data_IF_741159154126
#
_entry.id   IF_741159154126
#
_cell.length_a   1.000
_cell.length_b   1.000
_cell.length_c   1.000
_cell.angle_alpha   90.00
_cell.angle_beta   90.00
_cell.angle_gamma   90.00
#
_symmetry.space_group_name_H-M   'P 1'
#
loop_
_entity.id
_entity.type
_entity.pdbx_description
1 polymer ?
#
# COMPACT_ATOMS: atom_id res chain seq x y z
N UNK A 1 7.14 -77.41 -0.52
CA UNK A 1 7.23 -76.76 0.60
C UNK A 1 7.13 -75.05 0.27
N UNK A 2 6.03 -74.66 0.88
CA UNK A 2 6.05 -73.18 0.67
C UNK A 2 6.98 -72.26 1.80
N UNK A 3 7.21 -70.91 0.97
CA UNK A 3 7.55 -70.27 1.64
C UNK A 3 7.76 -68.82 0.46
N UNK A 4 7.18 -67.67 1.07
CA UNK A 4 6.83 -66.12 0.23
C UNK A 4 8.01 -65.65 1.31
N UNK A 5 8.52 -64.33 0.83
CA UNK A 5 8.80 -63.28 1.03
C UNK A 5 9.35 -62.11 0.43
N UNK A 6 8.20 -61.44 -0.49
CA UNK A 6 8.00 -60.11 -0.39
C UNK A 6 8.74 -59.18 -0.80
N UNK A 7 8.89 -58.11 -1.28
CA UNK A 7 9.23 -57.04 -2.25
C UNK A 7 9.44 -56.21 -1.21
N UNK A 8 10.27 -55.28 -0.95
CA UNK A 8 10.19 -53.83 -0.08
C UNK A 8 11.21 -52.59 -1.36
N UNK A 9 10.55 -52.66 -2.19
CA UNK A 9 10.57 -51.17 -3.18
C UNK A 9 9.96 -50.15 -2.32
N UNK A 10 10.19 -49.10 -1.07
CA UNK A 10 9.58 -48.52 -0.47
C UNK A 10 10.29 -47.00 -0.93
N UNK A 11 10.12 -46.49 -2.18
CA UNK A 11 10.07 -45.27 -2.78
C UNK A 11 8.85 -44.21 -2.29
N UNK A 12 8.71 -43.72 -1.08
CA UNK A 12 8.00 -42.95 -0.12
C UNK A 12 8.05 -41.25 -0.96
N UNK A 13 6.59 -40.90 -2.42
CA UNK A 13 6.55 -39.87 -2.69
C UNK A 13 5.61 -39.54 -1.97
N UNK A 14 5.31 -38.58 -0.92
CA UNK A 14 3.80 -37.95 -0.60
C UNK A 14 4.58 -36.55 -0.40
N UNK A 15 4.73 -36.03 -1.42
CA UNK A 15 4.66 -34.11 -1.41
C UNK A 15 2.93 -34.25 -1.44
N UNK A 16 2.66 -33.89 -0.08
CA UNK A 16 1.33 -33.34 0.07
C UNK A 16 1.43 -31.67 -0.51
N UNK A 17 0.95 -31.83 -1.69
CA UNK A 17 0.48 -30.22 -2.79
C UNK A 17 -0.57 -30.24 -1.59
N UNK A 18 -0.79 -29.24 -0.82
CA UNK A 18 -1.71 -28.54 -0.36
C UNK A 18 -2.11 -27.27 -0.84
N UNK A 19 -3.24 -27.03 -1.68
CA UNK A 19 -4.15 -26.23 -2.22
C UNK A 19 -3.81 -24.87 -1.65
N UNK A 20 -2.79 -24.21 -1.56
CA UNK A 20 -2.55 -22.52 -0.78
C UNK A 20 -2.89 -21.93 -2.08
N UNK A 21 -4.19 -21.77 -2.45
CA UNK A 21 -5.04 -21.15 -4.15
C UNK A 21 -6.38 -20.51 -3.62
N UNK A 22 -6.08 -19.69 -2.11
CA UNK A 22 -6.85 -18.57 -1.82
C UNK A 22 -6.06 -17.41 -1.34
N UNK A 23 -4.99 -17.04 -1.65
CA UNK A 23 -4.31 -15.78 -1.47
C UNK A 23 -2.98 -15.44 -2.41
N UNK A 24 -3.04 -16.29 -3.49
CA UNK A 24 -1.83 -15.98 -4.40
C UNK A 24 -2.29 -15.33 -5.91
N UNK A 25 -3.36 -15.01 -5.87
CA UNK A 25 -4.11 -14.20 -7.10
C UNK A 25 -3.58 -12.76 -7.46
N UNK A 26 -4.03 -12.34 -5.56
CA UNK A 26 -3.53 -11.29 -5.67
C UNK A 26 -2.11 -10.91 -5.18
N UNK A 27 -1.73 -11.50 -4.43
CA UNK A 27 -0.02 -11.38 -4.07
C UNK A 27 0.90 -11.55 -4.70
N UNK A 28 0.37 -12.25 -6.28
CA UNK A 28 1.69 -11.99 -7.06
C UNK A 28 1.64 -10.89 -8.04
N UNK A 29 0.86 -9.72 -7.67
CA UNK A 29 0.59 -8.72 -8.52
C UNK A 29 0.53 -7.12 -7.73
N UNK A 30 0.63 -6.94 -6.52
CA UNK A 30 0.58 -6.23 -5.59
C UNK A 30 2.47 -6.19 -4.97
N UNK A 31 2.67 -4.81 -5.05
CA UNK A 31 4.35 -5.39 -4.59
C UNK A 31 4.16 -5.26 -3.00
N UNK A 32 3.52 -4.90 -2.46
CA UNK A 32 3.33 -4.51 -1.01
C UNK A 32 2.95 -6.00 -0.34
N UNK A 33 1.98 -6.71 -0.97
CA UNK A 33 1.70 -8.10 -0.70
C UNK A 33 3.14 -9.00 -1.11
N UNK A 34 3.84 -8.54 -2.06
CA UNK A 34 5.26 -9.47 -1.93
C UNK A 34 6.26 -9.32 -0.92
N UNK A 35 6.56 -8.14 -0.73
CA UNK A 35 7.35 -7.98 0.01
C UNK A 35 7.15 -8.43 1.41
N UNK A 36 5.60 -8.24 1.89
CA UNK A 36 5.20 -8.69 3.53
C UNK A 36 5.33 -10.29 3.27
N UNK A 37 5.06 -11.08 2.16
CA UNK A 37 5.02 -12.27 2.34
C UNK A 37 6.58 -12.86 2.60
N UNK A 38 7.75 -12.02 2.14
CA UNK A 38 9.25 -12.52 2.05
C UNK A 38 9.71 -11.76 3.38
N UNK A 39 8.65 -10.70 4.08
CA UNK A 39 9.06 -10.24 5.22
C UNK A 39 8.57 -11.31 6.77
N UNK A 40 7.44 -11.32 6.47
CA UNK A 40 6.85 -12.74 7.24
C UNK A 40 7.64 -13.88 7.17
N UNK A 41 8.01 -14.98 5.85
CA UNK A 41 8.81 -16.14 5.67
C UNK A 41 10.03 -15.65 6.46
N UNK A 42 10.93 -14.68 6.41
CA UNK A 42 12.13 -14.27 7.00
C UNK A 42 11.58 -14.17 8.32
N UNK A 43 10.85 -13.41 9.31
CA UNK A 43 10.80 -13.62 10.77
C UNK A 43 10.03 -15.13 10.85
N UNK A 44 9.08 -16.08 10.09
CA UNK A 44 8.91 -16.73 11.28
C UNK A 44 10.21 -17.72 10.83
N UNK A 45 11.09 -17.80 9.69
CA UNK A 45 12.66 -18.28 9.86
C UNK A 45 13.17 -18.11 11.18
N UNK A 46 13.36 -17.14 12.07
CA UNK A 46 13.91 -16.68 12.87
C UNK A 46 14.78 -15.38 12.70
N UNK A 47 14.48 -14.78 11.53
CA UNK A 47 14.66 -13.38 11.23
C UNK A 47 14.19 -12.35 12.23
N UNK A 48 14.99 -11.52 12.65
CA UNK A 48 14.48 -9.99 13.32
C UNK A 48 13.81 -9.24 12.60
N UNK A 49 12.75 -8.68 12.32
CA UNK A 49 11.84 -7.77 11.62
C UNK A 49 12.90 -6.94 10.90
N UNK A 50 13.68 -5.87 11.80
CA UNK A 50 14.79 -5.15 11.26
C UNK A 50 15.58 -5.28 10.37
N UNK A 51 16.29 -6.83 10.72
CA UNK A 51 17.15 -7.14 9.53
C UNK A 51 16.29 -7.84 8.91
N UNK A 52 15.26 -8.65 8.79
CA UNK A 52 14.60 -8.87 7.32
C UNK A 52 14.31 -7.48 6.36
N UNK A 53 13.59 -6.62 6.78
CA UNK A 53 13.60 -5.37 6.55
C UNK A 53 14.45 -4.77 5.65
N UNK A 54 15.14 -5.14 6.42
CA UNK A 54 16.58 -4.34 5.91
C UNK A 54 17.19 -5.00 4.44
N UNK A 55 17.18 -6.38 4.83
CA UNK A 55 17.78 -7.29 3.67
C UNK A 55 16.91 -7.30 2.47
N UNK A 56 15.63 -7.27 2.73
CA UNK A 56 14.71 -7.44 1.85
C UNK A 56 14.80 -6.00 0.56
N UNK A 57 14.69 -5.10 1.51
CA UNK A 57 14.42 -3.45 1.11
C UNK A 57 16.47 -3.53 0.29
N UNK A 58 17.31 -4.15 0.51
CA UNK A 58 18.72 -3.50 -0.36
C UNK A 58 18.74 -4.40 -1.29
N UNK A 59 17.79 -5.89 -1.44
CA UNK A 59 17.83 -6.82 -2.22
C UNK A 59 16.95 -5.90 -3.59
N UNK A 60 15.98 -5.45 -2.75
CA UNK A 60 14.96 -5.25 -3.99
C UNK A 60 15.61 -3.46 -4.81
N UNK A 61 16.20 -2.76 -3.73
CA UNK A 61 16.85 -1.14 -4.43
C UNK A 61 18.01 -1.70 -5.02
N UNK A 62 18.61 -3.23 -5.19
CA UNK A 62 20.18 -3.59 -6.12
C UNK A 62 19.19 -4.62 -7.02
N UNK A 63 18.31 -5.24 -7.21
CA UNK A 63 18.05 -6.25 -7.99
C UNK A 63 17.29 -5.75 -8.75
N UNK A 64 16.14 -5.07 -8.02
CA UNK A 64 14.71 -4.57 -8.58
C UNK A 64 13.51 -5.96 -8.15
N UNK A 65 12.24 -5.33 -8.42
CA UNK A 65 11.14 -6.09 -8.14
C UNK A 65 10.37 -5.98 -9.66
N UNK A 66 9.87 -7.07 -10.20
CA UNK A 66 9.07 -7.10 -11.65
C UNK A 66 7.88 -6.34 -11.30
N UNK A 67 7.11 -5.98 -10.67
CA UNK A 67 5.98 -5.53 -9.78
C UNK A 67 6.06 -4.23 -9.63
N UNK A 68 7.56 -3.94 -9.61
CA UNK A 68 7.85 -2.17 -9.34
C UNK A 68 8.64 -1.79 -10.42
N UNK A 69 7.88 -0.43 -11.36
CA UNK A 69 8.52 -0.19 -12.37
C UNK A 69 9.35 0.36 -12.39
N UNK A 70 10.35 1.00 -13.25
CA UNK A 70 11.81 1.38 -13.16
C UNK A 70 11.73 2.51 -12.60
N UNK A 71 10.97 3.57 -12.91
CA UNK A 71 10.72 4.93 -12.18
C UNK A 71 10.64 5.07 -10.74
N UNK A 72 9.73 3.85 -10.12
CA UNK A 72 9.11 3.80 -8.45
C UNK A 72 10.64 3.17 -8.70
N UNK A 73 10.99 2.64 -8.48
CA UNK A 73 12.80 1.92 -8.56
C UNK A 73 13.51 2.73 -8.18
N UNK A 74 13.75 3.60 -9.07
CA UNK A 74 14.69 4.94 -9.15
C UNK A 74 14.17 5.99 -8.07
N UNK A 75 12.72 6.09 -7.49
CA UNK A 75 12.39 7.05 -6.60
C UNK A 75 12.80 6.20 -5.80
N UNK A 76 12.81 5.24 -5.02
CA UNK A 76 12.84 3.85 -3.69
C UNK A 76 14.74 4.29 -3.91
N UNK A 77 15.51 4.48 -4.81
CA UNK A 77 17.05 4.34 -4.54
C UNK A 77 17.14 5.62 -3.78
N UNK A 78 16.32 6.74 -4.17
CA UNK A 78 16.47 7.80 -3.80
C UNK A 78 16.63 8.32 -2.06
N UNK A 79 15.57 7.18 -1.70
CA UNK A 79 14.80 7.43 -0.16
C UNK A 79 15.07 5.59 0.60
N UNK A 80 16.31 5.62 0.66
CA UNK A 80 16.50 3.99 0.92
C UNK A 80 15.90 3.55 2.55
N UNK A 81 16.48 4.73 3.29
CA UNK A 81 16.23 4.40 4.43
C UNK A 81 14.55 4.54 5.06
N UNK A 82 13.73 5.19 4.30
CA UNK A 82 11.98 5.72 4.37
C UNK A 82 11.76 4.28 3.69
N UNK A 83 12.20 3.49 2.45
CA UNK A 83 12.04 2.31 1.72
C UNK A 83 12.48 1.61 3.21
N UNK A 84 13.03 1.28 4.01
CA UNK A 84 13.41 0.37 4.20
C UNK A 84 12.42 0.16 5.78
N UNK A 85 12.31 2.01 6.41
CA UNK A 85 11.18 1.85 7.74
C UNK A 85 10.20 1.70 6.92
N UNK A 86 9.40 1.80 6.14
CA UNK A 86 8.13 1.31 5.71
C UNK A 86 7.90 -0.21 4.72
N UNK A 87 9.12 -0.61 4.66
CA UNK A 87 9.08 -2.01 4.62
C UNK A 87 8.61 -3.14 5.62
N UNK A 88 9.82 -2.54 7.21
CA UNK A 88 9.56 -3.12 8.46
C UNK A 88 7.89 -2.65 8.53
N UNK A 89 7.27 -1.43 8.35
CA UNK A 89 5.75 -1.68 8.67
C UNK A 89 5.28 -2.77 8.26
N UNK A 90 5.46 -2.87 7.12
CA UNK A 90 4.18 -4.20 6.40
C UNK A 90 4.71 -5.72 7.42
N UNK A 91 5.10 -6.03 8.39
CA UNK A 91 4.94 -7.05 8.93
C UNK A 91 3.36 -6.81 10.13
N UNK A 92 3.37 -5.57 10.04
CA UNK A 92 1.67 -5.33 11.06
C UNK A 92 0.73 -4.83 9.85
N UNK A 93 1.35 -4.68 8.70
CA UNK A 93 0.04 -3.29 8.00
C UNK A 93 -0.13 -4.55 6.85
N UNK A 94 -1.60 -4.85 6.60
CA UNK A 94 -1.22 -5.57 5.28
C UNK A 94 -2.16 -5.07 4.14
N UNK A 95 -2.94 -3.56 4.42
CA UNK A 95 -2.77 -3.03 3.49
C UNK A 95 -2.70 -1.53 2.66
N UNK A 96 -2.11 -0.77 1.64
CA UNK A 96 -2.10 0.68 1.68
C UNK A 96 -2.10 1.52 2.89
N UNK A 97 -3.51 1.32 2.93
CA UNK A 97 -3.94 2.03 4.18
C UNK A 97 -3.85 1.66 5.65
N UNK A 98 -3.54 0.79 5.93
CA UNK A 98 -2.43 0.45 7.55
C UNK A 98 -1.52 1.13 7.10
N UNK A 99 -0.77 1.05 5.83
CA UNK A 99 0.75 1.46 5.93
C UNK A 99 0.78 2.85 5.86
N UNK A 100 -0.17 3.47 5.51
CA UNK A 100 -0.04 4.83 5.33
C UNK A 100 -0.33 5.11 7.02
N UNK A 101 -1.27 4.95 7.12
CA UNK A 101 -1.24 5.47 9.14
C UNK A 101 -0.03 5.29 9.88
N UNK A 102 0.48 3.80 9.90
CA UNK A 102 1.72 3.60 10.52
C UNK A 102 2.96 4.48 10.04
N UNK A 103 3.09 4.22 8.58
CA UNK A 103 3.61 5.11 8.15
C UNK A 103 4.26 6.76 8.47
N UNK A 104 2.85 7.19 9.14
CA UNK A 104 2.50 8.64 9.31
C UNK A 104 3.28 8.94 10.90
N UNK A 105 3.18 7.90 11.28
CA UNK A 105 3.76 7.65 12.52
C UNK A 105 4.80 7.65 13.02
N UNK A 106 5.66 6.53 11.96
CA UNK A 106 7.29 6.39 11.84
C UNK A 106 7.92 7.43 11.14
N UNK A 107 7.38 8.14 10.34
CA UNK A 107 8.07 9.03 9.78
C UNK A 107 7.18 10.59 10.10
N UNK A 108 7.19 11.49 10.50
CA UNK A 108 6.09 12.30 10.62
C UNK A 108 6.94 13.83 10.38
N UNK A 109 7.74 13.54 9.31
CA UNK A 109 8.81 14.69 8.99
C UNK A 109 8.69 14.91 7.35
N UNK A 110 8.36 13.02 7.41
CA UNK A 110 8.33 13.12 5.61
C UNK A 110 6.63 11.95 5.42
N UNK A 111 6.18 13.23 5.62
CA UNK A 111 4.37 12.46 4.94
C UNK A 111 4.10 12.30 3.36
N UNK A 112 4.87 12.79 2.79
CA UNK A 112 5.19 13.16 1.05
C UNK A 112 5.79 11.67 0.89
N UNK A 113 6.82 11.25 1.36
CA UNK A 113 7.34 10.04 1.14
C UNK A 113 6.58 8.55 1.43
N UNK A 114 6.11 9.47 2.84
CA UNK A 114 5.04 7.61 3.51
C UNK A 114 4.28 7.52 2.18
N UNK A 115 3.18 8.74 1.75
CA UNK A 115 2.16 8.77 0.88
C UNK A 115 3.23 7.65 -0.49
N UNK A 116 3.89 8.15 -1.21
CA UNK A 116 4.42 8.29 -2.14
C UNK A 116 4.45 6.42 -2.50
N UNK A 117 5.37 6.43 -1.23
CA UNK A 117 5.94 5.05 -0.91
C UNK A 117 4.68 3.82 -1.00
N UNK A 118 3.96 3.88 0.27
CA UNK A 118 2.53 3.50 0.31
C UNK A 118 1.73 3.16 -0.91
N UNK A 119 1.54 4.40 -1.74
CA UNK A 119 0.65 4.17 -3.45
C UNK A 119 1.90 3.13 -4.31
N UNK A 120 3.35 2.96 -4.17
CA UNK A 120 4.07 2.06 -4.91
C UNK A 120 3.58 1.00 -4.56
N UNK A 121 3.87 1.00 -3.47
CA UNK A 121 3.11 -0.65 -2.67
C UNK A 121 2.01 -1.16 -2.93
N UNK A 122 1.02 -0.70 -3.06
CA UNK A 122 -0.10 -0.51 -2.65
C UNK A 122 -0.72 0.17 -4.31
N UNK A 123 -0.62 0.23 -5.23
CA UNK A 123 -1.44 1.02 -6.07
C UNK A 123 -3.18 0.94 -6.41
N UNK A 124 -3.35 -0.46 -6.28
CA UNK A 124 -4.70 -0.52 -5.93
C UNK A 124 -5.54 0.60 -4.91
N UNK A 125 -4.75 0.59 -3.99
CA UNK A 125 -5.31 1.44 -2.53
C UNK A 125 -4.81 3.07 -3.05
N UNK A 126 -4.35 3.30 -4.23
CA UNK A 126 -3.98 4.47 -4.27
C UNK A 126 -5.08 5.35 -3.77
N UNK A 127 -6.42 5.46 -4.04
CA UNK A 127 -7.38 6.42 -3.43
C UNK A 127 -7.81 6.72 -2.06
N UNK A 128 -7.89 5.31 -1.57
CA UNK A 128 -8.00 5.40 0.12
C UNK A 128 -6.39 5.58 0.88
N UNK A 129 -5.12 5.95 0.31
CA UNK A 129 -4.25 5.97 0.61
C UNK A 129 -4.28 7.66 0.32
N UNK A 130 -4.45 8.24 -0.73
CA UNK A 130 -4.83 9.57 -0.57
C UNK A 130 -5.91 10.30 0.06
N UNK A 131 -6.94 9.57 0.44
CA UNK A 131 -8.47 10.24 1.47
C UNK A 131 -7.71 10.08 2.47
N UNK A 132 -6.78 9.08 3.58
CA UNK A 132 -6.34 9.04 4.81
C UNK A 132 -4.72 10.44 4.70
N UNK A 133 -4.43 10.34 3.56
CA UNK A 133 -3.08 11.49 3.81
C UNK A 133 -4.12 13.07 4.29
N UNK A 134 -5.00 13.39 3.32
CA UNK A 134 -5.92 14.58 3.43
C UNK A 134 -6.18 14.65 4.94
N UNK A 135 -7.12 13.23 4.82
CA UNK A 135 -7.67 13.24 6.92
C UNK A 135 -6.99 13.36 8.16
N UNK A 136 -5.65 12.99 7.57
CA UNK A 136 -4.85 13.42 8.98
C UNK A 136 -4.07 14.40 9.01
N UNK A 137 -4.35 15.27 7.88
CA UNK A 137 -3.83 17.12 8.14
C UNK A 137 -2.34 16.90 7.89
N UNK A 138 -1.55 15.95 7.86
CA UNK A 138 -0.31 15.92 8.19
C UNK A 138 0.50 16.21 6.43
N UNK A 139 -0.70 16.32 5.67
CA UNK A 139 -0.24 16.91 4.03
C UNK A 139 -0.87 17.76 3.71
N UNK A 140 -0.54 18.38 2.82
CA UNK A 140 -1.72 19.32 1.64
C UNK A 140 -2.02 18.29 0.46
N UNK A 141 -3.08 18.98 0.38
CA UNK A 141 -3.57 18.24 -1.05
C UNK A 141 -3.01 18.18 -2.52
N UNK A 142 -1.91 19.75 -2.38
CA UNK A 142 -1.05 19.72 -3.46
C UNK A 142 -0.17 18.34 -3.33
N UNK A 143 0.42 18.53 -2.17
CA UNK A 143 1.76 17.93 -1.86
C UNK A 143 1.00 15.92 -2.26
N UNK A 144 0.35 16.12 -1.79
CA UNK A 144 -0.33 14.47 -1.69
C UNK A 144 -0.24 14.10 -3.32
N UNK A 145 -1.39 15.24 -3.95
CA UNK A 145 -0.96 14.82 -5.56
C UNK A 145 0.55 14.21 -6.57
N UNK A 146 0.89 15.44 -5.55
CA UNK A 146 2.37 15.35 -6.13
C UNK A 146 3.20 14.05 -5.73
N UNK A 147 2.82 13.67 -4.63
CA UNK A 147 3.14 11.94 -3.83
C UNK A 147 2.41 11.12 -5.10
N UNK A 148 1.48 11.39 -5.37
CA UNK A 148 0.71 10.43 -5.91
C UNK A 148 1.41 10.31 -7.41
N UNK A 149 1.96 11.05 -8.11
CA UNK A 149 2.43 11.48 -9.14
C UNK A 149 3.61 10.99 -9.37
N UNK A 150 4.45 11.14 -8.21
CA UNK A 150 5.93 10.63 -8.30
C UNK A 150 5.92 8.85 -7.80
N UNK A 151 4.63 8.37 -7.25
CA UNK A 151 4.20 6.94 -7.31
C UNK A 151 3.68 6.26 -8.83
N UNK A 152 3.37 7.43 -9.54
CA UNK A 152 3.24 7.02 -10.61
C UNK A 152 1.54 6.66 -11.37
N UNK A 153 0.80 7.26 -10.18
CA UNK A 153 -0.54 7.18 -10.30
C UNK A 153 -1.12 8.39 -10.96
N UNK A 154 -2.50 7.70 -12.11
CA UNK A 154 -2.68 8.68 -12.58
C UNK A 154 -4.21 9.36 -11.39
N UNK A 155 -3.62 10.36 -11.24
CA UNK A 155 -4.32 11.18 -10.30
C UNK A 155 -5.85 11.87 -10.81
N UNK A 156 -5.94 11.48 -12.65
CA UNK A 156 -7.44 11.85 -12.69
C UNK A 156 -8.53 11.25 -11.88
N UNK A 157 -7.90 9.30 -11.30
CA UNK A 157 -8.41 8.57 -10.83
C UNK A 157 -9.06 8.66 -9.36
N UNK A 158 -7.90 10.00 -8.69
CA UNK A 158 -7.81 10.19 -7.46
C UNK A 158 -9.14 11.15 -7.08
N UNK A 159 -10.07 10.90 -6.14
CA UNK A 159 -10.90 11.30 -6.34
C UNK A 159 -11.11 11.51 -4.47
N UNK A 160 -11.07 12.78 -3.87
CA UNK A 160 -11.05 13.37 -2.12
C UNK A 160 -12.33 12.49 -1.88
N UNK A 161 -12.62 11.95 -1.45
CA UNK A 161 -13.80 11.61 -0.27
C UNK A 161 -13.80 12.18 0.64
N UNK A 162 -14.55 13.41 0.56
CA UNK A 162 -14.47 14.27 1.53
C UNK A 162 -15.37 13.68 3.21
N UNK A 163 -14.34 13.02 3.72
CA UNK A 163 -14.90 11.75 4.51
C UNK A 163 -14.94 12.98 6.25
N UNK A 164 -16.18 13.81 6.29
CA UNK A 164 -16.63 14.88 7.16
C UNK A 164 -16.67 15.93 6.46
N UNK A 165 -17.74 16.62 5.47
CA UNK A 165 -18.41 17.40 4.91
C UNK A 165 -18.84 18.36 6.52
N UNK A 166 -18.09 18.59 7.47
CA UNK A 166 -18.45 19.85 8.89
C UNK A 166 -17.61 20.69 8.27
N UNK A 167 -17.19 21.66 7.64
CA UNK A 167 -16.46 22.56 7.55
C UNK A 167 -15.43 22.47 7.43
N UNK A 168 -14.57 22.74 6.23
CA UNK A 168 -13.63 23.73 5.36
C UNK A 168 -13.97 24.03 3.70
N UNK A 169 -14.44 24.83 3.35
CA UNK A 169 -14.27 24.96 1.68
C UNK A 169 -12.95 24.99 1.67
N UNK A 170 -12.39 24.75 1.00
CA UNK A 170 -11.27 25.11 0.48
C UNK A 170 -11.68 25.23 -1.37
N UNK A 171 -12.09 26.34 -1.43
CA UNK A 171 -12.81 26.60 -3.06
C UNK A 171 -11.25 26.49 -3.91
N UNK A 172 -11.05 25.25 -4.63
CA UNK A 172 -10.25 25.61 -5.62
C UNK A 172 -10.64 26.66 -6.61
N UNK A 173 -9.63 27.78 -6.74
CA UNK A 173 -10.01 28.97 -7.79
C UNK A 173 -10.31 28.36 -9.25
N UNK A 174 -11.60 28.34 -9.20
CA UNK A 174 -12.26 29.23 -10.96
C UNK A 174 -11.97 27.75 -11.56
N UNK A 175 -13.46 27.21 -11.91
CA UNK A 175 -14.41 27.33 -12.91
C UNK A 175 -15.51 26.92 -12.72
N UNK A 176 -16.33 27.80 -12.42
CA UNK A 176 -18.16 27.87 -12.26
C UNK A 176 -18.93 26.87 -13.24
N UNK A 177 -19.43 26.00 -12.95
CA UNK A 177 -20.83 24.96 -13.63
C UNK A 177 -20.97 24.04 -12.23
N UNK A 178 -22.19 24.35 -11.81
CA UNK A 178 -23.04 23.63 -11.07
C UNK A 178 -22.94 22.01 -10.44
N UNK A 179 -22.97 21.76 -9.11
CA UNK A 179 -23.17 20.20 -9.13
C UNK A 179 -24.78 20.52 -8.24
N UNK A 180 -25.54 19.94 -8.65
CA UNK A 180 -27.36 20.05 -8.45
C UNK A 180 -27.32 19.37 -7.17
N UNK A 181 -27.90 19.83 -6.19
CA UNK A 181 -28.35 18.66 -5.06
C UNK A 181 -29.48 19.71 -4.10
N UNK A 182 -30.88 18.61 -4.67
CA UNK A 182 -31.74 19.19 -3.75
C UNK A 182 -31.73 19.32 -2.39
N UNK A 183 -32.60 20.03 -1.71
CA UNK A 183 -33.19 20.16 -0.28
C UNK A 183 -34.01 21.70 -0.50
N UNK A 184 -35.19 21.19 -0.98
CA UNK A 184 -36.37 22.38 -0.92
C UNK A 184 -37.15 22.52 0.70
N UNK A 185 -37.33 23.75 0.63
CA UNK A 185 -37.87 24.37 1.83
C UNK A 185 -37.61 25.38 2.45
N UNK A 186 -37.42 26.40 1.99
CA UNK A 186 -38.03 27.41 2.86
C UNK A 186 -38.06 29.28 1.98
N UNK A 187 -38.71 29.23 1.79
CA UNK A 187 -38.62 30.96 1.31
C UNK A 187 -39.84 31.38 1.43
N UNK A 188 -39.44 32.45 2.64
CA UNK A 188 -39.94 33.30 3.24
C UNK A 188 -39.00 34.40 3.63
N UNK A 189 -38.57 35.05 2.80
CA UNK A 189 -38.23 36.59 2.80
C UNK A 189 -39.37 37.64 3.78
N UNK A 190 -38.73 38.09 4.86
CA UNK A 190 -39.90 39.44 5.75
C UNK A 190 -38.87 39.78 6.00
N UNK A 191 -38.05 40.72 5.08
CA UNK A 191 -37.41 42.18 5.72
C UNK A 191 -38.43 42.88 6.11
N UNK A 192 -39.19 43.30 7.48
CA UNK A 192 -39.18 44.63 8.15
C UNK A 192 -39.49 45.41 9.05
#
# INVERSE_FOLDING_TARGET
>A
MRNRFIFSLVMSVLIAISPVAIAQDSAGSVPGLQIRAQLIDAIDGGTAAETAAASISNDILSNGMPTISQSNLSYLQTKPAEFENMTGLLSDSATGFELAIAGFGSLPEQPSEVVTISMILFPEDANEIYNIALQTGVISAEDALLAAINAGIDTSTLTATAAGAAGNDVSPLGVGTGAAGAGGGDTTVSAN
#
